data_IF_435327873422
#
_entry.id   IF_435327873422
#
_cell.length_a   1.000
_cell.length_b   1.000
_cell.length_c   1.000
_cell.angle_alpha   90.00
_cell.angle_beta   90.00
_cell.angle_gamma   90.00
#
_symmetry.space_group_name_H-M   'P 1'
#
loop_
_entity.id
_entity.type
_entity.pdbx_description
1 polymer ?
#
# COMPACT_ATOMS: atom_id res chain seq x y z
N UNK A 1 -10.74 -26.87 27.81
CA UNK A 1 -9.20 -26.44 28.29
C UNK A 1 -8.43 -26.45 27.29
N UNK A 2 -8.14 -25.92 26.29
CA UNK A 2 -6.67 -25.74 25.33
C UNK A 2 -5.29 -26.58 25.16
N UNK A 3 -5.24 -27.40 24.91
CA UNK A 3 -3.95 -27.91 25.04
C UNK A 3 -2.91 -27.39 24.41
N UNK A 4 -1.43 -27.36 24.53
CA UNK A 4 -0.69 -26.73 23.67
C UNK A 4 0.74 -27.35 23.74
N UNK A 5 0.88 -28.13 22.80
CA UNK A 5 2.73 -29.23 22.67
C UNK A 5 3.33 -28.73 22.58
N UNK A 6 4.52 -28.00 23.16
CA UNK A 6 5.79 -27.38 22.29
C UNK A 6 6.78 -27.97 22.27
N UNK A 7 6.70 -29.51 22.24
CA UNK A 7 8.11 -30.78 21.75
C UNK A 7 7.87 -31.10 20.67
N UNK A 8 6.73 -30.70 19.77
CA UNK A 8 6.59 -31.33 18.36
C UNK A 8 6.47 -29.73 17.34
N UNK A 9 7.44 -29.96 16.19
CA UNK A 9 7.35 -29.15 15.31
C UNK A 9 6.63 -29.27 14.00
N UNK A 10 5.12 -28.89 13.49
CA UNK A 10 4.09 -29.06 12.87
C UNK A 10 4.56 -28.52 11.21
N UNK A 11 5.25 -27.67 11.34
CA UNK A 11 5.34 -26.32 10.08
C UNK A 11 5.88 -25.35 10.59
N UNK A 12 6.08 -24.51 9.61
CA UNK A 12 6.23 -22.99 9.98
C UNK A 12 4.95 -21.99 10.04
N UNK A 13 4.84 -21.21 10.69
CA UNK A 13 3.57 -19.77 10.46
C UNK A 13 4.00 -19.51 9.36
N UNK A 14 3.02 -19.07 8.39
CA UNK A 14 2.85 -18.20 7.22
C UNK A 14 3.12 -16.88 7.82
N UNK A 15 3.93 -16.06 7.60
CA UNK A 15 3.77 -14.73 7.79
C UNK A 15 2.75 -13.75 7.24
N UNK A 16 1.20 -13.48 7.27
CA UNK A 16 0.47 -12.68 6.67
C UNK A 16 -0.13 -11.55 7.60
N UNK A 17 1.21 -10.98 8.09
CA UNK A 17 0.68 -9.73 8.62
C UNK A 17 0.83 -8.91 7.62
N UNK A 18 -0.36 -8.60 6.81
CA UNK A 18 -0.59 -7.69 5.28
C UNK A 18 -1.64 -6.40 5.96
N UNK A 19 -2.01 -5.29 5.76
CA UNK A 19 -2.44 -4.40 5.98
C UNK A 19 -2.99 -4.19 4.78
N UNK A 20 -4.15 -3.46 4.80
CA UNK A 20 -4.77 -2.41 3.32
C UNK A 20 -5.14 -0.91 3.84
N UNK A 21 -4.64 -0.17 3.41
CA UNK A 21 -4.33 1.20 3.12
C UNK A 21 -2.61 1.35 3.74
N UNK A 22 -1.86 2.30 3.16
CA UNK A 22 -0.44 2.19 3.46
C UNK A 22 -0.33 3.48 5.11
N UNK A 23 0.69 3.75 4.82
CA UNK A 23 1.12 4.75 6.70
C UNK A 23 0.62 6.19 6.55
N UNK A 24 0.13 6.96 5.24
CA UNK A 24 -0.08 7.95 5.22
C UNK A 24 -1.77 8.17 5.42
N UNK A 25 -1.92 8.61 6.47
CA UNK A 25 -3.28 8.94 7.29
C UNK A 25 -3.39 10.92 7.12
N UNK A 26 -5.17 11.33 6.49
CA UNK A 26 -5.88 10.52 6.53
C UNK A 26 -5.99 10.01 4.82
N UNK A 27 -6.47 8.40 4.66
CA UNK A 27 -6.63 7.62 3.58
C UNK A 27 -7.89 7.91 2.80
N UNK A 28 -8.12 7.16 1.42
CA UNK A 28 -9.65 7.14 0.58
C UNK A 28 -9.73 8.49 -0.02
N UNK A 29 -11.16 9.56 0.56
CA UNK A 29 -11.24 10.64 0.15
C UNK A 29 -10.74 11.96 0.75
N UNK A 30 -9.95 11.81 1.75
CA UNK A 30 -8.97 13.26 2.21
C UNK A 30 -8.25 13.34 1.59
N UNK A 31 -8.03 13.86 0.59
CA UNK A 31 -7.02 14.31 -0.38
C UNK A 31 -5.94 14.61 -0.11
N UNK A 32 -5.27 15.06 1.15
CA UNK A 32 -3.89 15.30 2.02
C UNK A 32 -3.68 14.84 3.15
N UNK A 33 -2.96 13.95 2.75
CA UNK A 33 -2.47 13.22 4.42
C UNK A 33 -1.50 14.33 5.12
N UNK A 34 -2.20 14.50 6.22
CA UNK A 34 -1.57 14.97 7.31
C UNK A 34 -0.77 14.72 8.62
N UNK A 35 -0.73 12.88 8.56
CA UNK A 35 -0.53 12.15 9.40
C UNK A 35 0.43 11.49 8.83
N UNK A 36 1.87 10.71 9.30
CA UNK A 36 2.46 9.12 9.01
C UNK A 36 2.42 8.43 10.44
N UNK A 37 1.94 7.16 10.09
CA UNK A 37 1.65 6.44 10.95
C UNK A 37 3.21 5.13 10.68
N UNK A 38 3.76 5.45 10.27
CA UNK A 38 5.06 4.66 9.67
C UNK A 38 5.92 4.14 10.77
N UNK A 39 5.96 4.66 12.29
CA UNK A 39 6.35 3.86 13.31
C UNK A 39 5.24 3.09 14.18
N UNK A 40 4.29 3.07 13.21
CA UNK A 40 3.21 1.82 14.30
C UNK A 40 3.28 0.59 13.11
N UNK A 41 3.09 0.91 11.64
CA UNK A 41 3.58 -0.15 10.71
C UNK A 41 4.78 -1.03 11.39
N UNK A 42 6.14 0.01 11.70
CA UNK A 42 7.72 -0.37 11.66
C UNK A 42 7.03 -1.79 13.61
N UNK A 43 6.41 -1.05 14.25
CA UNK A 43 5.94 -1.77 15.42
C UNK A 43 5.18 -2.92 15.17
N UNK A 44 4.39 -2.92 14.58
CA UNK A 44 3.02 -3.72 14.30
C UNK A 44 4.18 -5.34 13.13
N UNK A 45 5.29 -4.87 12.91
CA UNK A 45 6.16 -5.49 11.43
C UNK A 45 5.47 -6.15 10.43
N UNK A 46 4.96 -4.98 9.41
CA UNK A 46 4.47 -5.58 8.92
C UNK A 46 4.85 -5.66 7.76
N UNK A 47 4.30 -6.67 6.95
CA UNK A 47 4.95 -7.32 5.79
C UNK A 47 4.68 -6.87 4.27
N UNK A 48 3.27 -6.96 4.39
CA UNK A 48 2.66 -6.85 3.01
C UNK A 48 1.66 -5.40 3.35
N UNK A 49 1.53 -4.41 2.25
CA UNK A 49 0.98 -3.52 1.84
C UNK A 49 -0.22 -3.78 1.20
N UNK A 50 -1.62 -3.68 0.88
CA UNK A 50 -2.06 -3.20 -0.56
C UNK A 50 -2.71 -1.52 -0.35
N UNK A 51 -2.28 -1.51 -1.40
CA UNK A 51 -3.22 0.33 -1.66
C UNK A 51 -3.74 0.27 -3.01
N UNK A 52 -4.74 0.72 -2.85
CA UNK A 52 -6.53 0.77 -3.29
C UNK A 52 -6.99 1.61 -3.18
N UNK A 53 -6.98 2.36 -2.15
CA UNK A 53 -7.84 3.52 -1.33
C UNK A 53 -7.28 4.99 -1.31
N UNK A 54 -6.28 5.14 -1.79
CA UNK A 54 -5.92 6.04 -2.26
C UNK A 54 -6.50 6.88 -3.11
N UNK A 55 -7.59 7.19 -2.52
CA UNK A 55 -8.55 8.78 -4.06
C UNK A 55 -7.58 9.77 -4.23
N UNK A 56 -7.55 9.47 -5.84
CA UNK A 56 -6.84 10.79 -6.50
C UNK A 56 -5.69 10.90 -6.57
N UNK A 57 -5.51 9.11 -5.89
CA UNK A 57 -3.11 8.82 -6.29
C UNK A 57 -2.95 7.53 -7.33
N UNK A 58 -3.94 6.53 -6.51
CA UNK A 58 -3.94 5.46 -7.71
C UNK A 58 -5.02 5.21 -8.68
N UNK A 59 -5.64 6.10 -8.91
CA UNK A 59 -6.90 5.93 -9.83
C UNK A 59 -5.89 5.66 -11.69
N UNK A 60 -6.72 5.45 -12.58
CA UNK A 60 -6.38 5.40 -13.71
C UNK A 60 -6.51 6.73 -14.36
N UNK A 61 -7.52 7.41 -14.69
CA UNK A 61 -7.63 9.04 -14.94
C UNK A 61 -6.52 10.11 -14.12
N UNK A 62 -5.80 9.67 -13.37
CA UNK A 62 -4.97 10.49 -12.34
C UNK A 62 -3.65 9.91 -12.84
N UNK A 63 -3.30 8.87 -12.82
CA UNK A 63 -2.08 8.09 -13.63
C UNK A 63 -1.99 7.73 -14.92
N UNK A 64 -2.79 8.52 -15.96
CA UNK A 64 -2.64 8.56 -17.39
C UNK A 64 -4.55 9.38 -17.58
N UNK A 65 -4.01 10.84 -17.18
CA UNK A 65 -5.37 11.66 -17.09
C UNK A 65 -5.99 11.86 -18.61
N UNK A 66 -5.07 11.84 -19.57
CA UNK A 66 -5.59 12.01 -21.14
C UNK A 66 -4.94 10.56 -21.55
N UNK A 67 -6.46 9.84 -21.89
CA UNK A 67 -6.88 8.43 -22.46
C UNK A 67 -6.26 8.26 -24.52
N UNK A 68 -6.17 9.74 -25.03
CA UNK A 68 -5.22 9.43 -26.12
C UNK A 68 -4.10 10.20 -25.98
N UNK A 69 -3.47 10.70 -24.97
CA UNK A 69 -2.28 10.44 -25.19
C UNK A 69 -1.58 9.00 -25.38
N UNK A 70 -0.01 9.86 -25.65
CA UNK A 70 1.29 8.22 -25.90
C UNK A 70 1.55 7.40 -24.57
N UNK A 71 1.07 6.01 -24.76
CA UNK A 71 1.30 5.37 -23.68
C UNK A 71 2.53 5.30 -23.41
N UNK A 72 3.73 5.12 -24.70
CA UNK A 72 5.02 5.35 -24.32
C UNK A 72 6.35 6.48 -24.13
N UNK A 73 5.19 7.41 -24.27
CA UNK A 73 5.75 8.60 -23.58
C UNK A 73 5.80 8.83 -22.03
N UNK A 74 6.70 8.84 -21.12
CA UNK A 74 6.65 8.83 -19.46
C UNK A 74 5.90 10.22 -19.40
N UNK A 75 6.29 11.12 -20.41
CA UNK A 75 5.06 12.84 -19.77
C UNK A 75 3.59 12.79 -20.37
N UNK A 76 3.11 11.53 -20.49
CA UNK A 76 1.59 11.33 -20.42
C UNK A 76 1.50 10.66 -18.96
N UNK A 77 1.96 10.44 -18.27
CA UNK A 77 1.64 9.80 -17.04
C UNK A 77 2.16 10.87 -15.39
N UNK A 78 1.42 10.79 -14.70
CA UNK A 78 1.32 11.63 -13.75
C UNK A 78 1.29 10.53 -12.23
N UNK A 79 2.87 10.26 -11.97
CA UNK A 79 2.73 9.24 -10.84
C UNK A 79 3.27 10.15 -9.46
N UNK A 80 3.06 10.92 -9.74
CA UNK A 80 3.84 12.05 -8.88
C UNK A 80 2.91 11.49 -7.34
N UNK A 81 1.25 11.28 -7.38
CA UNK A 81 0.70 11.34 -5.93
C UNK A 81 0.87 10.01 -5.62
N UNK A 82 1.19 9.08 -6.62
CA UNK A 82 1.25 7.66 -6.16
C UNK A 82 2.48 7.48 -5.46
N UNK A 83 3.64 8.39 -6.17
CA UNK A 83 4.96 8.00 -5.75
C UNK A 83 5.01 8.23 -4.24
N UNK A 84 4.33 9.50 -3.77
CA UNK A 84 3.78 9.66 -2.23
C UNK A 84 4.07 8.61 -1.42
N UNK A 85 2.61 8.06 -1.86
CA UNK A 85 2.29 6.63 -0.80
C UNK A 85 2.82 5.06 -1.19
N UNK A 86 3.90 5.16 -2.27
CA UNK A 86 4.62 4.23 -2.41
C UNK A 86 5.99 4.21 -1.63
N UNK A 87 6.75 5.17 -2.11
CA UNK A 87 7.61 5.84 -0.71
C UNK A 87 7.47 5.33 0.21
N UNK A 88 6.37 6.04 0.97
CA UNK A 88 6.07 5.64 2.49
C UNK A 88 5.87 3.98 2.99
N UNK A 89 5.17 3.23 2.04
CA UNK A 89 5.15 1.94 1.85
C UNK A 89 6.11 1.24 1.79
N UNK A 90 7.33 1.54 0.99
CA UNK A 90 8.75 1.04 0.99
C UNK A 90 9.49 0.67 2.09
N UNK A 91 8.93 2.17 2.91
CA UNK A 91 9.26 2.23 4.77
C UNK A 91 9.43 1.23 5.47
N UNK A 92 8.09 0.51 5.19
CA UNK A 92 7.73 -0.22 6.64
C UNK A 92 6.81 -1.72 6.06
N UNK A 93 7.04 -2.04 4.69
CA UNK A 93 7.03 -2.95 4.24
C UNK A 93 7.58 -4.16 3.44
N UNK A 94 7.83 -4.94 3.08
CA UNK A 94 8.95 -5.81 2.38
C UNK A 94 7.93 -5.90 0.90
N UNK A 95 7.21 -6.02 0.79
CA UNK A 95 5.33 -6.10 -0.11
C UNK A 95 4.90 -5.02 -0.13
N UNK A 96 4.72 -4.66 -1.45
CA UNK A 96 3.45 -3.53 -1.81
C UNK A 96 2.73 -4.73 -2.93
N UNK A 97 1.16 -4.53 -3.03
CA UNK A 97 0.03 -5.34 -3.70
C UNK A 97 -0.53 -3.59 -4.18
N UNK A 98 -0.09 -3.31 -5.50
CA UNK A 98 -0.87 -2.55 -5.93
C UNK A 98 -2.02 -3.05 -7.27
N UNK A 99 -3.37 -1.89 -6.56
CA UNK A 99 -4.64 -2.40 -7.64
C UNK A 99 -4.72 -1.10 -8.24
N UNK A 100 -4.25 -0.88 -9.67
CA UNK A 100 -4.42 0.35 -10.43
C UNK A 100 -6.07 0.31 -10.76
N UNK A 101 -6.92 1.06 -10.49
CA UNK A 101 -8.74 0.88 -11.09
C UNK A 101 -8.81 2.03 -10.87
N UNK A 102 -10.51 2.30 -10.72
CA UNK A 102 -11.22 3.45 -10.59
C UNK A 102 -12.22 2.68 -9.36
N UNK A 103 -11.85 3.58 -8.35
CA UNK A 103 -12.72 3.73 -6.96
C UNK A 103 -14.49 4.38 -7.24
#
# INVERSE_FOLDING_TARGET
>A
MTKIYVFEKLGAFKDLRGFNGGPLSPGGWDKLPSLSLADRYLQLGVKVVRIHDYWSADDLDVVFPDGLADPEAPSSYNFRPLDQHVRAVLRVADTIIMRMGFD
#
